data_IF_190584303533
#
_entry.id   IF_190584303533
#
_cell.length_a   1.000
_cell.length_b   1.000
_cell.length_c   1.000
_cell.angle_alpha   90.00
_cell.angle_beta   90.00
_cell.angle_gamma   90.00
#
_symmetry.space_group_name_H-M   'P 1'
#
loop_
_entity.id
_entity.type
_entity.pdbx_description
1 polymer ?
#
# COMPACT_ATOMS: atom_id res chain seq x y z
N UNK A 1 -13.23 31.30 -28.59
CA UNK A 1 -13.00 30.70 -26.88
C UNK A 1 -12.44 29.44 -27.22
N UNK A 2 -10.99 29.16 -26.36
CA UNK A 2 -10.49 27.82 -26.14
C UNK A 2 -11.24 27.67 -25.07
N UNK A 3 -12.12 26.46 -24.94
CA UNK A 3 -13.08 25.97 -23.99
C UNK A 3 -11.36 24.77 -23.18
N UNK A 4 -11.50 25.48 -21.68
CA UNK A 4 -10.37 24.52 -21.16
C UNK A 4 -11.43 23.28 -20.41
N UNK A 5 -11.16 22.14 -20.73
CA UNK A 5 -11.85 21.00 -20.07
C UNK A 5 -10.54 20.87 -18.54
N UNK A 6 -11.95 20.49 -17.72
CA UNK A 6 -10.65 20.40 -16.20
C UNK A 6 -11.02 18.52 -15.91
N UNK A 7 -9.94 18.05 -15.66
CA UNK A 7 -10.35 16.64 -15.49
C UNK A 7 -10.95 16.49 -13.68
N UNK A 8 -12.05 15.92 -13.90
CA UNK A 8 -12.88 15.67 -12.40
C UNK A 8 -12.52 14.43 -12.19
N UNK A 9 -11.94 13.56 -12.50
CA UNK A 9 -11.82 11.95 -12.11
C UNK A 9 -10.92 12.42 -10.91
N UNK A 10 -11.49 11.12 -9.81
CA UNK A 10 -11.16 10.74 -8.44
C UNK A 10 -9.46 10.55 -9.21
N UNK A 11 -8.62 11.02 -8.04
CA UNK A 11 -7.22 10.76 -8.45
C UNK A 11 -7.36 9.04 -7.88
N UNK A 12 -6.48 7.97 -7.81
CA UNK A 12 -6.36 7.48 -6.29
C UNK A 12 -5.14 7.49 -5.39
N UNK A 13 -5.37 7.31 -4.60
CA UNK A 13 -5.01 7.80 -3.43
C UNK A 13 -3.56 6.98 -3.54
N UNK A 14 -2.26 7.41 -3.07
CA UNK A 14 -0.97 6.22 -3.47
C UNK A 14 -0.75 6.31 -1.52
N UNK A 15 -0.52 4.70 -1.63
CA UNK A 15 -0.09 3.86 -0.45
C UNK A 15 1.17 3.49 -0.21
N UNK A 16 1.54 3.89 1.00
CA UNK A 16 2.97 2.86 1.34
C UNK A 16 2.74 2.00 2.57
N UNK A 17 2.39 0.78 2.15
CA UNK A 17 2.97 -0.39 3.18
C UNK A 17 3.80 -0.45 3.87
N UNK A 18 3.61 -0.45 5.43
CA UNK A 18 4.83 -0.99 6.44
C UNK A 18 4.50 -1.97 7.24
N UNK A 19 5.09 -3.30 7.04
CA UNK A 19 5.17 -4.20 7.98
C UNK A 19 6.29 -4.31 9.01
N UNK A 20 5.35 -4.98 10.53
CA UNK A 20 6.32 -4.89 11.55
C UNK A 20 6.77 -6.44 11.95
N UNK A 21 7.93 -6.72 11.48
CA UNK A 21 8.39 -8.00 11.78
C UNK A 21 8.56 -8.09 13.65
N UNK A 22 7.70 -8.80 14.05
CA UNK A 22 7.67 -9.50 15.52
C UNK A 22 8.40 -10.55 16.07
N UNK A 23 8.65 -10.67 17.39
CA UNK A 23 10.12 -12.11 17.52
C UNK A 23 9.17 -13.26 17.23
N UNK A 24 7.89 -13.28 16.97
CA UNK A 24 6.97 -14.68 16.81
C UNK A 24 6.51 -14.84 14.97
N UNK A 25 7.13 -14.02 14.19
CA UNK A 25 6.77 -13.86 12.74
C UNK A 25 7.75 -14.26 12.33
N UNK A 26 7.83 -14.74 11.08
CA UNK A 26 8.50 -14.96 9.89
C UNK A 26 8.63 -14.09 8.53
N UNK A 27 9.48 -13.75 8.16
CA UNK A 27 9.71 -12.68 7.46
C UNK A 27 8.51 -13.06 5.96
N UNK A 28 8.55 -14.43 6.06
CA UNK A 28 7.71 -14.75 4.83
C UNK A 28 5.92 -14.41 5.17
N UNK A 29 5.09 -14.71 6.64
CA UNK A 29 4.64 -14.48 6.76
C UNK A 29 3.69 -12.89 6.69
N UNK A 30 5.32 -11.89 7.20
CA UNK A 30 4.65 -10.50 6.84
C UNK A 30 4.76 -10.13 5.17
N UNK A 31 5.80 -10.79 4.82
CA UNK A 31 5.18 -10.60 3.39
C UNK A 31 4.08 -11.15 2.63
N UNK A 32 3.44 -12.15 3.17
CA UNK A 32 1.87 -12.48 2.74
C UNK A 32 0.80 -11.50 3.22
N UNK A 33 1.30 -11.55 4.47
CA UNK A 33 0.16 -10.40 4.96
C UNK A 33 0.34 -8.47 4.05
N UNK A 34 1.80 -8.08 3.31
CA UNK A 34 1.54 -7.33 2.68
C UNK A 34 1.04 -7.31 1.79
N UNK A 35 1.51 -8.61 0.95
CA UNK A 35 0.73 -8.87 -0.69
C UNK A 35 -1.27 -8.93 -0.36
N UNK A 36 -1.55 -9.17 0.77
CA UNK A 36 -2.84 -9.52 0.84
C UNK A 36 -3.55 -8.06 1.19
N UNK A 37 -2.69 -7.25 1.83
CA UNK A 37 -2.93 -5.62 2.41
C UNK A 37 -2.82 -5.26 0.83
N UNK A 38 -2.20 -5.05 0.10
CA UNK A 38 -1.90 -4.55 -0.81
C UNK A 38 -3.19 -4.79 -2.36
N UNK A 39 -3.93 -6.28 -2.05
CA UNK A 39 -4.78 -6.28 -2.96
C UNK A 39 -6.02 -5.59 -2.50
N UNK A 40 -5.96 -5.91 -0.84
CA UNK A 40 -7.48 -5.00 -0.07
C UNK A 40 -7.13 -3.29 -0.67
N UNK A 41 -5.94 -2.72 -0.24
CA UNK A 41 -5.86 -1.10 -1.17
C UNK A 41 -5.95 -1.11 -2.54
N UNK A 42 -5.85 -1.99 -3.25
CA UNK A 42 -6.57 -1.92 -5.10
C UNK A 42 -7.81 -2.09 -4.97
N UNK A 43 -8.46 -2.87 -4.47
CA UNK A 43 -10.29 -3.22 -4.25
C UNK A 43 -10.60 -2.05 -3.83
N UNK A 44 -9.99 -1.30 -2.66
CA UNK A 44 -10.48 0.07 -2.09
C UNK A 44 -10.69 1.44 -3.17
N UNK A 45 -9.44 0.91 -4.26
CA UNK A 45 -9.37 2.26 -5.12
C UNK A 45 -7.91 3.01 -5.31
N UNK A 46 -7.21 2.43 -4.34
CA UNK A 46 -5.80 3.04 -3.93
C UNK A 46 -5.08 2.24 -4.65
N UNK A 47 -3.49 2.87 -4.74
CA UNK A 47 -2.82 2.58 -5.28
C UNK A 47 -1.13 2.43 -4.35
N UNK A 48 -0.96 1.15 -4.15
CA UNK A 48 0.30 0.67 -3.39
C UNK A 48 1.64 1.04 -3.89
N UNK A 49 2.25 2.10 -3.86
CA UNK A 49 3.75 2.66 -4.64
C UNK A 49 4.68 1.47 -3.86
N UNK A 50 4.42 1.21 -3.00
CA UNK A 50 5.53 0.54 -2.39
C UNK A 50 5.47 0.23 -0.69
N UNK A 51 6.24 -1.21 -0.27
CA UNK A 51 5.91 -1.86 0.71
C UNK A 51 7.21 -2.25 1.26
N UNK A 52 7.57 -1.66 2.71
CA UNK A 52 8.63 -1.81 3.90
C UNK A 52 8.34 -2.96 4.80
N UNK A 53 9.68 -3.60 5.75
CA UNK A 53 9.13 -4.29 6.32
C UNK A 53 10.17 -3.86 7.52
N UNK A 54 10.16 -3.57 8.37
CA UNK A 54 10.93 -3.55 10.14
C UNK A 54 10.88 -4.32 10.40
N UNK A 55 11.68 -5.22 10.92
CA UNK A 55 12.24 -5.99 12.14
C UNK A 55 12.73 -5.00 13.85
N UNK A 56 11.64 -5.28 14.33
CA UNK A 56 11.75 -5.05 15.47
C UNK A 56 13.07 -6.06 16.44
N UNK A 57 14.17 -5.39 16.12
CA UNK A 57 15.07 -5.74 17.42
C UNK A 57 14.57 -5.87 18.96
N UNK A 58 15.14 -6.71 19.96
CA UNK A 58 14.68 -6.68 21.16
C UNK A 58 16.37 -5.75 21.45
#
# INVERSE_FOLDING_TARGET
MRQKYYDTAVKQERAILVGVVTANETEEQEKEYLEELEFLVETAGGNTVKHFTQKLQR
#
